data_IF_135003090098
#
_entry.id   IF_135003090098
#
_cell.length_a   1.000
_cell.length_b   1.000
_cell.length_c   1.000
_cell.angle_alpha   90.00
_cell.angle_beta   90.00
_cell.angle_gamma   90.00
#
_symmetry.space_group_name_H-M   'P 1'
#
loop_
_entity.id
_entity.type
_entity.pdbx_description
1 polymer ?
#
# COMPACT_ATOMS: atom_id res chain seq x y z
N UNK A 1 6.81 0.20 -15.76
CA UNK A 1 7.98 0.30 -14.93
C UNK A 1 9.47 0.23 -15.51
N UNK A 2 10.20 -0.92 -15.76
CA UNK A 2 10.88 -1.56 -16.03
C UNK A 2 11.53 -0.42 -17.11
N UNK A 3 10.69 0.18 -17.77
CA UNK A 3 11.46 1.61 -19.22
C UNK A 3 11.87 2.64 -18.82
N UNK A 4 11.24 2.97 -17.56
CA UNK A 4 11.22 4.29 -17.43
C UNK A 4 12.13 4.19 -15.88
N UNK A 5 12.92 4.90 -15.10
CA UNK A 5 13.37 4.90 -13.91
C UNK A 5 12.26 5.84 -13.51
N UNK A 6 12.07 5.82 -11.91
CA UNK A 6 11.00 6.44 -11.76
C UNK A 6 12.24 8.19 -10.86
N UNK A 7 11.52 9.02 -10.92
CA UNK A 7 12.10 10.46 -10.48
C UNK A 7 12.33 10.52 -9.26
N UNK A 8 13.62 11.10 -9.01
CA UNK A 8 13.91 11.54 -7.68
C UNK A 8 13.04 12.27 -6.59
N UNK A 9 13.06 11.84 -5.49
CA UNK A 9 11.98 12.09 -4.83
C UNK A 9 10.65 11.15 -4.80
N UNK A 10 10.30 9.88 -5.41
CA UNK A 10 9.31 9.57 -5.52
C UNK A 10 9.68 7.93 -4.48
N UNK A 11 8.57 8.45 -3.81
CA UNK A 11 7.52 7.03 -2.87
C UNK A 11 6.89 6.34 -3.47
N UNK A 12 6.30 5.06 -3.05
CA UNK A 12 5.02 4.56 -3.69
C UNK A 12 4.28 4.05 -1.77
N UNK A 13 2.99 4.19 -2.52
CA UNK A 13 2.25 3.68 -1.74
C UNK A 13 0.73 2.29 -2.47
N UNK A 14 1.22 1.59 -2.09
CA UNK A 14 0.10 0.53 -3.02
C UNK A 14 -0.50 -0.25 -2.41
N UNK A 15 -1.60 -1.03 -2.30
CA UNK A 15 -1.94 -2.62 -2.60
C UNK A 15 -2.35 -3.37 -3.84
N UNK A 16 -1.56 -4.53 -3.96
CA UNK A 16 -1.69 -5.26 -4.78
C UNK A 16 -2.95 -6.38 -5.00
N UNK A 17 -3.48 -6.12 -6.48
CA UNK A 17 -4.54 -6.99 -6.18
C UNK A 17 -4.88 -8.51 -5.52
N UNK A 18 -5.63 -8.47 -5.11
CA UNK A 18 -6.04 -10.13 -4.91
C UNK A 18 -6.35 -11.36 -5.86
N UNK A 19 -6.25 -12.32 -5.45
CA UNK A 19 -6.80 -13.48 -5.94
C UNK A 19 -7.92 -13.59 -6.98
N UNK A 20 -8.80 -12.98 -6.34
CA UNK A 20 -10.20 -12.33 -7.13
C UNK A 20 -10.32 -11.33 -8.32
N UNK A 21 -9.43 -10.76 -8.31
CA UNK A 21 -8.88 -9.45 -9.21
C UNK A 21 -8.29 -9.75 -10.43
N UNK A 22 -7.77 -11.11 -10.53
CA UNK A 22 -7.05 -11.99 -11.67
C UNK A 22 -7.36 -13.43 -11.64
N UNK A 23 -8.31 -13.38 -11.79
CA UNK A 23 -8.64 -14.88 -11.91
C UNK A 23 -8.02 -15.74 -12.95
N UNK A 24 -7.88 -15.05 -13.93
CA UNK A 24 -7.10 -15.97 -14.81
C UNK A 24 -5.73 -16.26 -14.90
N UNK A 25 -5.04 -16.11 -13.67
CA UNK A 25 -3.60 -17.27 -12.87
C UNK A 25 -4.44 -18.00 -12.31
N UNK A 26 -5.42 -18.34 -11.64
CA UNK A 26 -5.24 -19.52 -10.88
C UNK A 26 -4.48 -19.04 -9.33
N UNK A 27 -4.95 -19.73 -8.45
CA UNK A 27 -4.12 -19.73 -7.23
C UNK A 27 -2.68 -19.19 -7.04
N UNK A 28 -1.86 -20.48 -7.93
CA UNK A 28 -0.41 -20.50 -7.65
C UNK A 28 -0.21 -19.45 -8.51
N UNK A 29 -0.57 -19.14 -9.99
CA UNK A 29 0.43 -18.65 -10.56
C UNK A 29 0.06 -16.72 -10.31
N UNK A 30 -1.05 -16.75 -9.50
CA UNK A 30 -1.53 -15.40 -8.47
C UNK A 30 -0.28 -15.49 -7.52
N UNK A 31 0.11 -16.21 -6.73
CA UNK A 31 1.05 -16.48 -5.97
C UNK A 31 2.30 -16.07 -6.21
N UNK A 32 2.70 -16.40 -7.18
CA UNK A 32 4.20 -16.15 -7.68
C UNK A 32 3.91 -14.73 -8.65
N UNK A 33 2.71 -14.21 -9.17
CA UNK A 33 2.93 -13.03 -9.43
C UNK A 33 3.09 -11.72 -8.65
N UNK A 34 2.21 -12.00 -7.63
CA UNK A 34 2.24 -11.18 -6.40
C UNK A 34 3.47 -11.02 -6.05
N UNK A 35 4.19 -11.84 -5.70
CA UNK A 35 5.82 -11.84 -4.90
C UNK A 35 6.32 -10.99 -6.23
N UNK A 36 6.34 -11.32 -7.52
CA UNK A 36 7.24 -10.25 -8.73
C UNK A 36 6.65 -8.94 -8.94
N UNK A 37 5.65 -8.80 -8.68
CA UNK A 37 4.48 -7.36 -8.54
C UNK A 37 4.90 -6.65 -7.18
N UNK A 38 5.75 -7.03 -6.30
CA UNK A 38 6.01 -6.23 -5.15
C UNK A 38 7.28 -6.38 -5.52
N UNK A 39 8.47 -6.92 -5.38
CA UNK A 39 9.57 -7.52 -5.61
C UNK A 39 9.61 -5.99 -6.94
N UNK A 40 9.22 -5.64 -8.03
CA UNK A 40 8.85 -4.76 -9.46
C UNK A 40 8.93 -3.40 -8.65
N UNK A 41 7.96 -3.14 -7.49
CA UNK A 41 7.74 -2.08 -6.92
C UNK A 41 8.62 -1.37 -6.35
N UNK A 42 9.21 -2.51 -5.69
CA UNK A 42 10.60 -2.53 -4.93
C UNK A 42 11.88 -1.41 -4.98
N UNK A 43 11.92 -3.14 -6.59
CA UNK A 43 13.43 -2.25 -6.96
C UNK A 43 13.73 -0.57 -8.32
N UNK A 44 11.85 -0.48 -8.75
CA UNK A 44 11.54 0.85 -9.38
C UNK A 44 11.66 2.03 -8.65
N UNK A 45 11.61 1.72 -7.19
CA UNK A 45 11.61 2.71 -5.98
C UNK A 45 13.24 3.16 -5.79
N UNK A 46 13.05 4.42 -6.07
CA UNK A 46 15.05 5.16 -5.75
C UNK A 46 15.18 5.27 -4.53
N UNK A 47 16.07 4.98 -4.51
CA UNK A 47 16.79 5.89 -2.61
C UNK A 47 16.79 7.26 -2.98
N UNK A 48 16.37 8.23 -1.81
CA UNK A 48 16.12 7.41 -1.07
C UNK A 48 14.58 7.13 -0.43
N UNK A 49 13.97 6.63 -1.40
CA UNK A 49 12.39 6.32 -1.56
C UNK A 49 11.80 5.56 -0.85
N UNK A 50 10.68 5.84 0.07
CA UNK A 50 10.34 4.63 0.82
C UNK A 50 9.06 3.68 0.18
N UNK A 51 8.85 2.85 0.20
CA UNK A 51 7.67 1.84 -0.85
C UNK A 51 6.84 1.68 0.91
N UNK A 52 5.46 1.93 0.19
CA UNK A 52 4.30 1.67 1.52
C UNK A 52 3.42 0.78 0.92
N UNK A 53 3.51 -0.77 1.37
CA UNK A 53 2.38 -1.49 0.99
C UNK A 53 1.36 -1.74 2.01
N UNK A 54 -0.13 -1.43 1.49
CA UNK A 54 -0.73 -2.13 2.42
C UNK A 54 -1.40 -3.41 1.87
N UNK A 55 -1.81 -4.45 2.56
CA UNK A 55 -2.45 -5.57 2.29
C UNK A 55 -3.31 -6.09 3.25
N UNK A 56 -4.46 -7.07 3.04
CA UNK A 56 -5.35 -8.02 3.58
C UNK A 56 -4.92 -9.02 3.13
N UNK A 57 -5.00 -10.05 4.38
CA UNK A 57 -4.52 -11.44 4.17
C UNK A 57 -5.80 -11.79 3.48
N UNK A 58 -6.08 -13.49 3.10
CA UNK A 58 -6.95 -13.76 2.39
C UNK A 58 -7.02 -15.45 3.08
N UNK A 59 -7.95 -15.81 2.98
CA UNK A 59 -8.40 -17.40 2.60
C UNK A 59 -8.50 -17.94 1.29
N UNK A 60 -7.68 -18.60 1.10
CA UNK A 60 -8.27 -19.32 -0.42
C UNK A 60 -7.73 -20.87 -0.33
N UNK A 61 -8.88 -21.58 -0.70
CA UNK A 61 -8.94 -23.18 -0.74
C UNK A 61 -8.95 -23.64 1.10
N UNK A 62 -9.04 -23.10 1.96
CA UNK A 62 -9.00 -23.47 2.99
C UNK A 62 -7.38 -23.11 3.45
N UNK A 63 -6.46 -22.50 2.51
CA UNK A 63 -5.03 -22.07 3.61
C UNK A 63 -5.11 -20.55 4.20
N UNK A 64 -4.74 -20.16 4.58
CA UNK A 64 -4.41 -19.11 5.12
C UNK A 64 -3.19 -18.01 4.44
N UNK A 65 -3.30 -16.87 3.18
CA UNK A 65 -2.13 -16.45 3.16
C UNK A 65 -2.12 -14.84 3.72
N UNK A 66 -0.76 -15.15 4.27
CA UNK A 66 -0.45 -14.08 5.04
C UNK A 66 0.45 -13.01 3.79
N UNK A 67 -0.13 -11.98 3.61
CA UNK A 67 0.23 -11.36 2.52
C UNK A 67 1.42 -10.53 2.93
N UNK A 68 1.34 -9.87 3.53
CA UNK A 68 1.94 -9.45 5.25
C UNK A 68 3.58 -9.92 4.50
N UNK A 69 3.78 -11.11 5.19
CA UNK A 69 5.12 -11.92 4.88
C UNK A 69 5.45 -11.88 3.16
N UNK A 70 4.25 -12.66 2.31
CA UNK A 70 4.78 -12.48 1.23
C UNK A 70 5.28 -11.18 0.62
N UNK A 71 4.85 -10.04 1.09
CA UNK A 71 5.60 -8.53 0.44
C UNK A 71 6.65 -8.55 1.22
N UNK A 72 7.01 -9.13 2.60
CA UNK A 72 8.04 -8.96 3.39
C UNK A 72 9.47 -9.97 2.89
N UNK A 73 9.06 -10.90 2.32
CA UNK A 73 9.66 -11.99 1.45
C UNK A 73 10.30 -11.80 0.06
N UNK A 74 9.67 -10.68 -0.55
CA UNK A 74 9.84 -10.10 -1.64
C UNK A 74 10.69 -8.65 -0.98
N UNK A 75 10.51 -8.09 -0.25
CA UNK A 75 11.20 -6.54 0.26
C UNK A 75 12.84 -7.33 0.53
N UNK A 76 12.85 -8.69 1.30
CA UNK A 76 14.38 -9.25 1.68
C UNK A 76 14.88 -9.33 0.27
N UNK A 77 14.39 -10.59 -0.31
CA UNK A 77 15.13 -10.62 -1.62
C UNK A 77 15.80 -9.33 -2.81
N UNK A 78 14.99 -8.24 -2.44
CA UNK A 78 15.35 -6.93 -3.34
C UNK A 78 16.45 -5.94 -2.14
N UNK A 79 17.18 -6.94 -0.90
CA UNK A 79 17.85 -5.83 -0.03
C UNK A 79 17.66 -4.92 0.34
N UNK A 80 15.96 -4.92 0.63
CA UNK A 80 14.94 -3.38 1.67
C UNK A 80 15.23 -4.67 2.81
N UNK A 81 14.95 -2.93 3.51
CA UNK A 81 14.77 -2.51 5.01
C UNK A 81 13.32 -2.42 5.66
N UNK A 82 12.55 -3.66 6.37
CA UNK A 82 11.45 -2.93 6.71
C UNK A 82 12.03 -2.20 7.95
N UNK A 83 11.56 -0.72 8.19
CA UNK A 83 11.26 -0.07 8.88
C UNK A 83 10.01 0.02 10.13
N UNK A 84 9.27 -0.46 9.96
CA UNK A 84 7.40 -0.81 10.33
C UNK A 84 6.61 -1.26 10.08
N UNK A 85 6.32 -2.02 10.62
CA UNK A 85 4.85 -2.96 10.07
C UNK A 85 3.81 -2.33 11.22
N UNK A 86 2.62 -2.09 10.97
CA UNK A 86 1.47 -1.78 11.72
C UNK A 86 -0.10 -2.23 11.18
N UNK A 87 -0.54 -3.04 12.44
CA UNK A 87 -2.08 -3.18 11.92
C UNK A 87 -2.87 -2.16 11.75
N UNK A 88 -4.08 -2.09 10.78
CA UNK A 88 -4.95 -1.18 10.30
C UNK A 88 -6.52 -2.33 10.57
N UNK A 89 -6.82 -1.92 11.98
CA UNK A 89 -8.47 -2.79 11.76
C UNK A 89 -8.99 -2.63 10.87
N UNK A 90 -10.08 -3.94 9.92
CA UNK A 90 -10.91 -3.42 9.57
C UNK A 90 -12.26 -3.65 10.27
N UNK A 91 -12.21 -3.95 11.11
CA UNK A 91 -13.48 -4.34 12.01
C UNK A 91 -12.45 -4.54 13.60
N UNK A 92 -13.89 -3.56 14.35
CA UNK A 92 -12.87 -3.24 15.75
C UNK A 92 -12.70 -4.97 16.77
N UNK A 93 -11.43 -4.24 17.06
CA UNK A 93 -10.94 -5.70 18.18
C UNK A 93 -11.36 -6.22 18.73
N UNK A 94 -11.26 -7.79 18.45
CA UNK A 94 -12.14 -8.93 19.04
C UNK A 94 -13.65 -9.26 18.68
N UNK A 95 -13.65 -9.04 17.04
CA UNK A 95 -14.38 -9.52 16.56
C UNK A 95 -14.19 -10.58 15.88
N UNK A 96 -14.82 -11.77 15.75
CA UNK A 96 -14.64 -13.02 14.79
C UNK A 96 -15.02 -13.31 14.09
N UNK A 97 -14.07 -12.96 12.80
CA UNK A 97 -14.36 -12.97 11.43
C UNK A 97 -14.30 -14.76 11.00
N UNK A 98 -14.82 -14.97 10.29
CA UNK A 98 -15.17 -16.72 9.69
C UNK A 98 -14.66 -16.32 7.89
N UNK A 99 -13.40 -15.41 7.39
CA UNK A 99 -13.07 -16.25 5.84
C UNK A 99 -12.12 -14.94 5.61
N UNK A 100 -12.18 -13.53 6.53
CA UNK A 100 -11.37 -12.60 6.03
C UNK A 100 -10.84 -11.86 7.15
N UNK A 101 -9.65 -11.99 7.04
CA UNK A 101 -9.04 -11.21 8.41
C UNK A 101 -9.32 -9.57 8.39
N UNK A 102 -10.11 -9.72 10.17
CA UNK A 102 -10.39 -8.51 10.35
C UNK A 102 -9.35 -7.56 10.35
N UNK A 103 -8.25 -7.05 10.01
CA UNK A 103 -7.14 -6.27 9.64
C UNK A 103 -6.43 -6.16 8.33
N UNK A 104 -5.72 -5.17 8.06
CA UNK A 104 -5.01 -5.40 7.22
C UNK A 104 -3.62 -4.74 8.24
N UNK A 105 -2.41 -5.35 6.98
CA UNK A 105 -0.95 -4.89 7.13
C UNK A 105 -0.75 -3.25 6.53
N UNK A 106 0.01 -2.79 7.62
CA UNK A 106 0.94 -1.55 6.58
C UNK A 106 2.24 -1.66 6.82
N UNK A 107 3.18 -1.60 5.70
CA UNK A 107 4.26 -1.82 5.54
C UNK A 107 5.09 -1.30 5.37
N UNK A 108 6.33 -0.75 5.65
CA UNK A 108 7.19 0.55 5.38
C UNK A 108 8.61 -0.02 5.22
N UNK A 109 8.83 0.21 3.88
CA UNK A 109 10.16 -0.29 3.31
C UNK A 109 11.26 0.67 3.13
N UNK A 110 12.23 0.80 3.33
CA UNK A 110 13.84 1.25 2.67
C UNK A 110 14.73 0.62 2.02
N UNK A 111 15.58 1.64 1.59
CA UNK A 111 16.73 0.79 0.94
C UNK A 111 17.96 0.76 1.81
N UNK A 112 17.59 1.42 3.04
CA UNK A 112 19.07 1.56 4.22
C UNK A 112 17.89 1.44 5.56
N UNK A 113 18.49 0.62 6.69
CA UNK A 113 17.99 0.69 7.70
C UNK A 113 17.95 2.57 8.28
N UNK A 114 17.19 2.82 9.41
CA UNK A 114 16.84 3.99 10.01
C UNK A 114 17.35 4.19 11.44
N UNK A 115 18.22 4.47 12.29
CA UNK A 115 18.60 3.94 13.52
C UNK A 115 17.66 5.22 14.49
N UNK A 116 16.80 5.96 13.75
CA UNK A 116 15.84 6.63 14.69
C UNK A 116 14.96 7.12 13.57
N UNK A 117 13.27 6.71 13.96
CA UNK A 117 12.20 7.13 13.37
C UNK A 117 11.33 8.31 14.71
N UNK A 118 11.61 9.04 13.90
CA UNK A 118 10.86 10.78 15.26
C UNK A 118 9.59 10.56 15.15
N UNK A 119 8.69 10.18 14.26
CA UNK A 119 7.38 10.57 14.15
C UNK A 119 6.06 9.13 13.62
N UNK A 120 7.01 8.05 14.61
CA UNK A 120 6.42 6.67 14.08
C UNK A 120 4.85 6.14 13.58
N UNK A 121 3.80 6.97 14.64
CA UNK A 121 2.42 7.04 14.60
C UNK A 121 2.03 5.70 15.02
N UNK A 122 0.88 5.17 15.63
CA UNK A 122 0.48 4.40 16.19
C UNK A 122 0.88 3.01 15.41
N UNK A 123 0.85 2.18 16.14
CA UNK A 123 1.07 0.96 15.92
C UNK A 123 0.28 -0.07 15.38
N UNK A 124 -1.32 0.51 16.23
CA UNK A 124 -2.31 -0.62 15.69
C UNK A 124 -3.05 0.66 15.34
N UNK A 125 -3.79 0.90 13.66
CA UNK A 125 -5.13 2.48 13.86
C UNK A 125 -6.31 1.09 14.13
N UNK A 126 -6.96 1.57 14.69
CA UNK A 126 -8.12 0.88 15.64
C UNK A 126 -9.54 0.85 14.44
N UNK A 127 -9.61 1.77 13.41
CA UNK A 127 -10.16 2.14 12.27
C UNK A 127 -9.30 2.67 10.97
N UNK A 128 -9.78 2.14 9.88
CA UNK A 128 -8.52 2.59 8.71
C UNK A 128 -9.60 3.71 7.73
N UNK A 129 -10.50 4.20 8.78
CA UNK A 129 -11.23 5.59 7.94
C UNK A 129 -12.15 5.20 7.39
N UNK A 130 -12.47 6.49 6.62
CA UNK A 130 -13.60 6.50 5.53
C UNK A 130 -13.40 5.92 4.30
N UNK A 131 -13.86 5.22 3.69
CA UNK A 131 -13.71 4.19 2.45
C UNK A 131 -14.52 4.94 1.02
N UNK A 132 -14.28 5.97 0.19
CA UNK A 132 -14.44 5.68 -0.89
C UNK A 132 -15.63 4.73 -1.65
N UNK A 133 -15.00 3.68 -1.60
CA UNK A 133 -15.68 2.30 -2.16
C UNK A 133 -15.16 1.26 -1.46
N UNK A 134 -15.41 0.03 -1.23
CA UNK A 134 -15.37 -0.97 -0.67
C UNK A 134 -13.77 -1.60 -0.36
N UNK A 135 -13.29 -1.61 -1.35
CA UNK A 135 -12.14 -2.48 -1.58
C UNK A 135 -10.49 -1.22 -1.36
N UNK A 136 -10.99 0.37 -1.21
CA UNK A 136 -10.38 0.89 -0.73
C UNK A 136 -9.40 0.97 0.21
N UNK A 137 -8.29 1.46 0.92
CA UNK A 137 -7.65 1.50 1.51
C UNK A 137 -7.51 1.98 2.78
N UNK A 138 -9.01 2.68 3.06
CA UNK A 138 -9.19 3.79 3.96
C UNK A 138 -8.55 5.04 4.19
N UNK A 139 -9.27 6.54 4.26
CA UNK A 139 -8.62 7.34 4.39
C UNK A 139 -7.52 7.70 5.45
N UNK A 140 -8.03 6.80 6.45
CA UNK A 140 -6.88 7.28 8.20
C UNK A 140 -5.52 6.12 7.81
N UNK A 141 -5.81 5.00 6.88
CA UNK A 141 -4.48 4.54 6.66
C UNK A 141 -3.60 5.06 6.04
N UNK A 142 -4.25 5.62 4.56
CA UNK A 142 -3.37 6.81 3.83
C UNK A 142 -2.94 7.81 4.19
N UNK A 143 -3.52 8.82 5.47
CA UNK A 143 -3.35 10.11 6.29
C UNK A 143 -1.99 9.59 7.57
N UNK A 144 -2.35 7.97 8.04
CA UNK A 144 -1.01 7.59 8.59
C UNK A 144 0.14 7.78 7.15
N UNK A 145 0.52 6.78 6.35
CA UNK A 145 1.01 6.54 5.06
C UNK A 145 1.68 7.83 5.11
N UNK A 146 1.21 8.99 4.11
CA UNK A 146 1.17 10.17 4.01
C UNK A 146 2.18 11.06 5.29
N UNK A 147 1.38 11.44 5.96
CA UNK A 147 1.89 11.35 7.40
C UNK A 147 3.78 11.39 7.61
N UNK A 148 3.76 10.06 7.91
CA UNK A 148 5.50 9.43 7.65
C UNK A 148 6.13 10.01 6.85
N UNK A 149 5.49 9.95 5.50
CA UNK A 149 6.26 10.05 4.52
C UNK A 149 6.53 12.03 4.17
N UNK A 150 6.01 12.82 4.69
CA UNK A 150 5.75 14.09 5.07
C UNK A 150 6.79 14.27 6.30
N UNK A 151 7.13 13.77 7.56
CA UNK A 151 7.63 13.61 8.11
C UNK A 151 8.57 13.03 8.29
N UNK A 152 9.13 11.89 7.70
CA UNK A 152 10.25 11.20 7.85
C UNK A 152 11.24 10.83 6.72
N UNK A 153 10.74 11.78 5.47
CA UNK A 153 11.35 11.80 3.94
C UNK A 153 11.49 13.07 3.18
N UNK A 154 12.36 12.78 1.97
CA UNK A 154 12.45 14.13 1.12
C UNK A 154 11.08 13.63 0.08
N UNK A 155 10.03 13.01 0.23
CA UNK A 155 9.21 12.52 -1.02
C UNK A 155 8.63 13.83 -1.42
N UNK A 156 8.77 13.94 -2.89
CA UNK A 156 7.50 14.86 -3.50
C UNK A 156 6.61 14.53 -4.09
N UNK A 157 7.05 13.01 -4.97
CA UNK A 157 5.99 12.09 -5.71
C UNK A 157 5.60 11.33 -5.24
N UNK A 158 4.47 11.05 -4.61
CA UNK A 158 3.59 9.40 -4.42
C UNK A 158 3.23 8.82 -5.72
N UNK A 159 3.51 7.86 -5.56
CA UNK A 159 3.08 6.84 -6.96
C UNK A 159 2.19 5.67 -6.49
N UNK A 160 1.11 5.36 -6.80
CA UNK A 160 0.46 3.96 -6.68
C UNK A 160 0.38 3.33 -7.97
N UNK A 161 1.16 1.72 -8.42
CA UNK A 161 0.68 1.39 -9.76
C UNK A 161 -0.41 1.14 -9.66
N UNK A 162 -1.26 0.52 -8.93
CA UNK A 162 -2.51 -0.20 -8.88
C UNK A 162 -3.53 1.07 -7.67
N UNK A 163 -3.71 2.11 -8.71
CA UNK A 163 -3.94 2.59 -8.01
C UNK A 163 -5.74 2.88 -7.63
N UNK A 164 -6.49 2.02 -8.36
CA UNK A 164 -8.04 1.83 -8.62
C UNK A 164 -8.93 2.98 -8.57
N UNK A 165 -9.10 3.35 -7.21
CA UNK A 165 -10.37 4.61 -7.42
C UNK A 165 -9.46 5.44 -6.99
N UNK A 166 -8.00 5.83 -6.59
CA UNK A 166 -7.60 6.75 -6.52
C UNK A 166 -7.17 7.08 -4.96
N UNK A 167 -7.62 6.31 -4.38
CA UNK A 167 -7.84 7.21 -2.23
C UNK A 167 -6.81 7.34 -1.87
N UNK A 168 -5.45 6.69 -1.88
CA UNK A 168 -4.22 6.93 -1.42
C UNK A 168 -3.38 8.46 -2.43
N UNK A 169 -3.63 8.34 -3.62
CA UNK A 169 -3.40 9.34 -4.80
C UNK A 169 -3.62 10.91 -3.78
N UNK A 170 -5.17 10.78 -3.88
CA UNK A 170 -5.98 11.86 -3.17
C UNK A 170 -5.63 12.75 -1.65
N UNK A 171 -5.01 11.40 -0.83
CA UNK A 171 -4.51 11.84 0.35
C UNK A 171 -3.57 12.18 -0.06
N UNK A 172 -2.32 11.84 -1.02
CA UNK A 172 -1.29 12.44 -0.96
C UNK A 172 -1.13 13.76 -1.68
N UNK A 173 -1.83 13.97 -2.29
CA UNK A 173 -2.26 15.33 -2.89
C UNK A 173 -2.88 16.48 -1.90
N UNK A 174 -3.50 16.16 -0.53
CA UNK A 174 -4.11 16.54 0.37
C UNK A 174 -2.88 17.07 1.56
N UNK A 175 -1.80 16.50 1.69
CA UNK A 175 -0.51 16.23 2.27
C UNK A 175 0.85 16.78 1.40
N UNK A 176 -0.10 17.77 0.19
CA UNK A 176 1.10 18.15 -0.56
C UNK A 176 2.02 17.74 -1.53
N UNK A 177 1.87 16.37 -1.62
CA UNK A 177 3.23 15.69 -2.55
C UNK A 177 2.07 15.58 -4.00
N UNK A 178 2.96 15.61 -5.17
CA UNK A 178 2.05 15.50 -6.60
C UNK A 178 2.07 13.57 -6.34
N UNK A 179 1.01 13.19 -6.87
CA UNK A 179 0.71 11.99 -6.69
C UNK A 179 0.29 11.63 -8.41
N UNK A 180 1.00 10.24 -8.75
CA UNK A 180 0.71 9.56 -9.93
C UNK A 180 0.08 7.85 -9.65
N UNK A 181 -0.66 7.91 -10.36
CA UNK A 181 -1.94 6.58 -10.61
C UNK A 181 -1.16 5.76 -11.36
N UNK A 182 -1.48 4.13 -11.63
CA UNK A 182 -1.53 3.52 -12.76
C UNK A 182 -2.68 2.26 -12.36
N UNK A 183 -3.71 2.19 -13.28
CA UNK A 183 -5.05 1.75 -13.37
C UNK A 183 -5.20 1.30 -15.02
N UNK A 184 -5.92 -0.14 -14.95
CA UNK A 184 -5.83 -0.40 -16.57
C UNK A 184 -7.44 -0.34 -16.66
N UNK A 185 -8.21 -0.30 -15.32
CA UNK A 185 -9.73 -0.06 -16.10
C UNK A 185 -10.32 1.55 -16.42
N UNK A 186 -10.26 1.72 -17.31
CA UNK A 186 -10.86 2.66 -17.38
C UNK A 186 -11.90 3.81 -16.98
N UNK A 187 -12.94 2.88 -16.65
CA UNK A 187 -14.00 3.15 -15.32
C UNK A 187 -13.32 3.89 -14.02
N UNK A 188 -12.68 3.03 -13.25
CA UNK A 188 -11.49 3.30 -12.22
C UNK A 188 -10.73 4.46 -12.38
N UNK A 189 -10.07 4.76 -13.45
CA UNK A 189 -8.97 6.03 -13.75
C UNK A 189 -10.32 6.87 -14.08
N UNK A 190 -11.31 7.34 -14.38
CA UNK A 190 -12.73 8.10 -14.59
C UNK A 190 -12.95 8.49 -12.88
N UNK A 191 -13.19 7.13 -12.45
CA UNK A 191 -13.57 7.16 -10.72
C UNK A 191 -12.46 8.40 -9.96
N UNK A 192 -11.05 7.83 -10.01
CA UNK A 192 -9.74 8.41 -9.69
C UNK A 192 -9.41 9.96 -10.22
N UNK A 193 -9.82 9.99 -10.88
CA UNK A 193 -9.77 11.58 -11.61
C UNK A 193 -10.91 12.73 -11.05
N UNK A 194 -11.98 12.17 -10.32
CA UNK A 194 -13.15 12.98 -9.65
C UNK A 194 -13.16 12.50 -8.00
N UNK A 195 -12.76 11.83 -7.86
CA UNK A 195 -12.44 11.92 -6.33
C UNK A 195 -11.62 12.91 -5.62
N UNK A 196 -13.07 13.56 -4.53
CA UNK A 196 -12.44 14.63 -3.82
C UNK A 196 -12.37 14.24 -2.74
N UNK A 197 -11.55 14.27 -1.69
CA UNK A 197 -12.09 13.97 -0.64
C UNK A 197 -11.97 15.63 0.19
N UNK A 198 -13.03 15.61 1.45
CA UNK A 198 -12.76 16.49 2.29
C UNK A 198 -12.24 16.04 3.41
N UNK A 199 -11.44 16.30 3.39
CA UNK A 199 -10.24 15.97 5.05
C UNK A 199 -10.43 17.17 5.77
N UNK A 200 -10.61 16.70 7.37
CA UNK A 200 -10.04 18.33 7.84
C UNK A 200 -8.67 18.06 8.17
N UNK A 201 -8.15 19.12 8.58
CA UNK A 201 -6.59 19.33 8.63
C UNK A 201 -5.79 18.89 10.02
#
# INVERSE_FOLDING_TARGET
MAEHPAPAGTSVITSLPDVSELPELGFSGWKSWFGEAARAVLRWTPAPGLVLFFQSDIRESGEWVDKGYLVQRAAEAEGRRLLWHKVVCRRPPGTISHGRASYSHLLCFAHEPRARITHPGPDVLPDAGYKPWSKAMGVDACRLACRFLREESETKLVVDPFCGHGTALAVANHYGFDALGVELSTRKVRAAKRLVLELDV
#
